data_IF_971950517642
#
_entry.id   IF_971950517642
#
_cell.length_a   1.000
_cell.length_b   1.000
_cell.length_c   1.000
_cell.angle_alpha   90.00
_cell.angle_beta   90.00
_cell.angle_gamma   90.00
#
_symmetry.space_group_name_H-M   'P 1'
#
loop_
_entity.id
_entity.type
_entity.pdbx_description
1 polymer ?
#
# COMPACT_ATOMS: atom_id res chain seq x y z
N UNK A 1 26.53 28.72 44.26
CA UNK A 1 27.39 27.18 44.32
C UNK A 1 27.03 26.05 44.51
N UNK A 2 25.77 25.85 44.42
CA UNK A 2 25.50 25.04 42.74
C UNK A 2 26.54 24.77 41.85
N UNK A 3 26.27 23.37 41.64
CA UNK A 3 24.99 23.24 40.95
C UNK A 3 24.72 21.54 40.67
N UNK A 4 23.09 21.53 40.09
CA UNK A 4 22.35 20.54 40.13
C UNK A 4 22.66 19.91 38.98
N UNK A 5 21.91 18.50 38.66
CA UNK A 5 21.49 18.13 36.89
C UNK A 5 22.78 17.09 36.72
N UNK A 6 22.09 16.10 35.87
CA UNK A 6 20.60 15.84 35.54
C UNK A 6 20.05 14.37 35.70
N UNK A 7 18.94 13.91 35.24
CA UNK A 7 18.08 12.70 35.24
C UNK A 7 18.49 11.89 33.75
N UNK A 8 18.75 10.75 33.85
CA UNK A 8 19.09 10.01 32.10
C UNK A 8 17.84 9.90 31.90
N UNK A 9 17.31 10.25 30.93
CA UNK A 9 16.30 10.34 29.64
C UNK A 9 16.62 8.76 29.05
N UNK A 10 16.12 7.83 29.41
CA UNK A 10 15.87 6.12 28.51
C UNK A 10 15.24 6.66 27.47
N UNK A 11 16.43 7.49 26.36
CA UNK A 11 16.46 6.85 24.50
C UNK A 11 16.02 6.08 24.61
N UNK A 12 14.90 5.60 24.06
CA UNK A 12 14.07 4.83 23.49
C UNK A 12 15.01 4.43 22.17
N UNK A 13 15.18 3.52 21.78
CA UNK A 13 16.55 3.01 21.13
C UNK A 13 15.52 3.23 19.48
N UNK A 14 15.54 3.61 19.06
CA UNK A 14 14.90 3.61 17.56
C UNK A 14 15.60 2.52 16.54
N UNK A 15 15.19 1.33 16.39
CA UNK A 15 15.63 0.08 16.04
C UNK A 15 16.48 0.94 14.37
N UNK A 16 18.01 0.29 14.80
CA UNK A 16 19.08 1.25 13.88
C UNK A 16 18.56 0.83 12.79
N UNK A 17 18.55 1.58 11.05
CA UNK A 17 17.99 1.25 10.07
C UNK A 17 19.39 0.03 9.62
N UNK A 18 19.10 -1.48 9.51
CA UNK A 18 19.72 -2.24 9.00
C UNK A 18 19.72 -1.99 7.57
N UNK A 19 21.16 -1.71 7.20
CA UNK A 19 21.21 -1.55 5.56
C UNK A 19 21.07 -2.97 4.98
N UNK A 20 21.03 -3.28 3.48
CA UNK A 20 20.41 -4.22 2.77
C UNK A 20 21.36 -5.53 3.20
N UNK A 21 20.73 -6.55 3.11
CA UNK A 21 21.16 -8.01 3.70
C UNK A 21 22.63 -8.09 2.43
N UNK A 22 23.44 -8.85 2.79
CA UNK A 22 24.00 -9.86 1.57
C UNK A 22 23.57 -10.57 0.22
N UNK A 23 24.10 -9.66 -1.13
CA UNK A 23 23.02 -9.82 -1.90
C UNK A 23 22.62 -11.64 -2.23
N UNK A 24 23.65 -12.39 -2.12
CA UNK A 24 23.14 -13.66 -1.69
C UNK A 24 21.94 -14.29 -1.71
N UNK A 25 21.68 -13.82 -0.33
CA UNK A 25 20.38 -13.87 0.88
C UNK A 25 19.00 -13.56 0.27
N UNK A 26 19.20 -12.62 -1.05
CA UNK A 26 17.70 -11.44 -0.67
C UNK A 26 17.69 -12.27 -2.62
N UNK A 27 18.08 -13.18 -3.29
CA UNK A 27 17.99 -13.58 -4.47
C UNK A 27 16.92 -14.92 -4.39
N UNK A 28 15.60 -14.17 -5.56
CA UNK A 28 16.15 -13.43 -6.61
C UNK A 28 15.80 -12.16 -6.35
N UNK A 29 15.46 -11.68 -5.91
CA UNK A 29 15.06 -10.30 -5.58
C UNK A 29 16.15 -9.45 -5.46
N UNK A 30 16.22 -8.00 -5.19
CA UNK A 30 17.42 -6.91 -5.43
C UNK A 30 17.20 -6.12 -4.09
N UNK A 31 18.19 -5.74 -3.29
CA UNK A 31 18.25 -5.04 -2.08
C UNK A 31 18.85 -3.52 -2.71
N UNK A 32 18.61 -2.26 -2.59
CA UNK A 32 19.23 -1.52 -3.20
C UNK A 32 19.55 -0.52 -2.03
N UNK A 33 20.31 0.03 -1.34
CA UNK A 33 20.59 0.94 -0.03
C UNK A 33 20.93 2.30 -0.71
N UNK A 34 19.57 3.13 -0.73
CA UNK A 34 20.09 4.82 -0.95
C UNK A 34 20.44 5.88 0.11
N UNK A 35 20.67 6.63 -0.12
CA UNK A 35 21.27 7.73 0.95
C UNK A 35 19.87 7.83 2.32
N UNK A 36 18.85 7.82 2.03
CA UNK A 36 18.36 7.84 2.80
C UNK A 36 17.05 6.79 2.92
N UNK A 37 16.88 5.58 2.87
CA UNK A 37 16.32 4.47 2.86
C UNK A 37 16.62 3.22 1.49
N UNK A 38 16.09 2.27 2.21
CA UNK A 38 16.34 0.47 1.21
C UNK A 38 15.35 0.46 0.67
N UNK A 39 15.28 0.37 -0.91
CA UNK A 39 14.18 -0.29 -1.67
C UNK A 39 14.56 -2.21 -1.72
N UNK A 40 13.45 -2.83 -1.81
CA UNK A 40 13.91 -4.27 -2.58
C UNK A 40 12.98 -4.25 -3.48
N UNK A 41 13.24 -5.34 -4.24
CA UNK A 41 12.48 -5.33 -5.71
C UNK A 41 12.65 -6.92 -5.65
N UNK A 42 10.99 -7.61 -6.23
CA UNK A 42 11.05 -9.24 -6.26
C UNK A 42 10.29 -8.27 -7.69
N UNK A 43 11.18 -9.61 -8.72
CA UNK A 43 10.66 -9.42 -9.95
C UNK A 43 9.59 -10.88 -10.39
N UNK A 44 8.95 -11.06 -10.85
CA UNK A 44 8.80 -12.50 -11.25
C UNK A 44 9.15 -13.56 -11.03
N UNK A 45 8.59 -13.50 -9.47
CA UNK A 45 9.22 -14.55 -8.26
C UNK A 45 7.91 -15.71 -7.81
N UNK A 46 8.34 -17.18 -7.82
CA UNK A 46 7.47 -17.61 -7.29
C UNK A 46 7.32 -17.56 -5.50
N UNK A 47 6.15 -17.99 -4.68
CA UNK A 47 5.52 -18.27 -3.74
C UNK A 47 6.91 -18.48 -2.96
N UNK A 48 7.79 -19.73 -3.27
CA UNK A 48 8.83 -20.13 -2.50
C UNK A 48 9.81 -19.40 -2.14
N UNK A 49 10.56 -18.29 -3.37
CA UNK A 49 11.19 -17.51 -3.70
C UNK A 49 11.17 -16.22 -2.86
N UNK A 50 10.42 -15.53 -2.61
CA UNK A 50 9.40 -14.65 -2.31
C UNK A 50 9.57 -14.90 -0.95
N UNK A 51 9.13 -16.38 -0.38
CA UNK A 51 9.53 -16.42 1.32
C UNK A 51 10.78 -16.21 1.61
N UNK A 52 11.45 -17.41 0.70
CA UNK A 52 12.78 -17.26 1.43
C UNK A 52 13.30 -15.66 1.56
N UNK A 53 13.62 -15.06 0.51
CA UNK A 53 13.74 -13.99 0.23
C UNK A 53 13.57 -12.74 1.34
N UNK A 54 12.39 -12.79 1.46
CA UNK A 54 11.79 -12.10 2.87
C UNK A 54 12.18 -12.85 4.16
N UNK A 55 12.60 -13.97 4.65
CA UNK A 55 13.21 -14.03 5.73
C UNK A 55 14.16 -13.66 6.03
N UNK A 56 14.92 -13.63 4.88
CA UNK A 56 16.40 -12.84 5.26
C UNK A 56 15.91 -11.04 5.56
N UNK A 57 15.06 -10.37 5.27
CA UNK A 57 14.32 -9.36 5.48
C UNK A 57 13.86 -9.32 7.41
N UNK A 58 14.03 -10.34 7.69
CA UNK A 58 13.28 -10.17 9.11
C UNK A 58 13.68 -9.17 10.09
N UNK A 59 13.18 -8.19 10.55
CA UNK A 59 14.00 -7.42 11.67
C UNK A 59 14.35 -6.32 11.11
N UNK A 60 14.33 -6.38 9.74
CA UNK A 60 14.77 -5.13 8.94
C UNK A 60 13.66 -3.83 9.03
N UNK A 61 13.88 -2.85 8.22
CA UNK A 61 13.19 -1.91 8.01
C UNK A 61 13.22 -1.60 6.61
N UNK A 62 12.10 -1.26 5.38
CA UNK A 62 12.67 -1.58 4.34
C UNK A 62 11.31 -0.44 3.84
N UNK A 63 11.56 0.37 3.10
CA UNK A 63 10.99 2.26 2.81
C UNK A 63 10.34 1.54 2.15
N UNK A 64 11.00 1.04 0.77
CA UNK A 64 10.29 1.01 -0.77
C UNK A 64 10.02 -0.62 -0.71
N UNK A 65 9.04 -1.38 -0.81
CA UNK A 65 8.76 -2.78 -1.44
C UNK A 65 8.34 -2.73 -2.46
N UNK A 66 9.04 -2.90 -3.63
CA UNK A 66 8.32 -3.62 -4.86
C UNK A 66 7.63 -4.81 -5.58
N UNK A 67 6.71 -5.57 -5.73
CA UNK A 67 6.73 -7.00 -6.47
C UNK A 67 6.04 -6.42 -7.66
N UNK A 68 6.65 -6.65 -8.30
CA UNK A 68 6.63 -7.11 -10.05
C UNK A 68 6.09 -8.29 -10.64
N UNK A 69 5.16 -8.35 -11.53
CA UNK A 69 4.79 -9.73 -12.08
C UNK A 69 4.40 -10.74 -11.34
N UNK A 70 4.04 -10.45 -10.03
CA UNK A 70 3.42 -11.17 -9.51
C UNK A 70 2.01 -11.59 -9.14
N UNK A 71 1.63 -12.71 -8.71
CA UNK A 71 0.17 -13.12 -8.28
C UNK A 71 -0.15 -13.27 -7.49
N UNK A 72 -0.44 -11.99 -6.72
CA UNK A 72 -1.09 -12.05 -4.97
C UNK A 72 -1.80 -12.82 -4.51
N UNK A 73 -2.42 -14.12 -5.21
CA UNK A 73 -3.49 -15.36 -4.97
C UNK A 73 -2.04 -16.16 -4.18
N UNK A 74 -1.05 -15.78 -4.77
CA UNK A 74 0.34 -16.93 -4.34
C UNK A 74 0.83 -16.30 -3.20
N UNK A 75 0.86 -15.14 -2.66
CA UNK A 75 1.62 -14.53 -1.70
C UNK A 75 0.84 -15.62 -0.32
N UNK A 76 2.24 -15.90 0.49
CA UNK A 76 1.83 -16.33 1.74
C UNK A 76 1.40 -15.49 2.53
N UNK A 77 0.45 -15.66 2.72
CA UNK A 77 -0.03 -15.33 4.17
C UNK A 77 0.72 -13.89 4.78
N UNK A 78 1.55 -14.65 5.34
CA UNK A 78 2.65 -14.80 6.78
C UNK A 78 4.25 -13.97 6.01
N UNK A 79 3.93 -13.77 4.75
CA UNK A 79 5.15 -13.47 3.82
C UNK A 79 5.88 -12.03 4.31
N UNK A 80 5.08 -11.27 5.17
CA UNK A 80 5.52 -9.87 5.22
C UNK A 80 5.94 -9.70 6.73
N UNK A 81 5.29 -10.81 7.37
CA UNK A 81 5.66 -10.85 8.43
C UNK A 81 6.75 -10.73 9.40
N UNK A 82 7.23 -9.65 10.21
CA UNK A 82 8.47 -9.24 10.74
C UNK A 82 9.35 -8.39 9.83
N UNK A 83 8.81 -8.15 8.70
CA UNK A 83 9.79 -7.20 7.84
C UNK A 83 8.34 -5.77 7.76
N UNK A 84 9.27 -4.86 8.02
CA UNK A 84 8.47 -3.76 8.69
C UNK A 84 8.74 -3.14 7.24
N UNK A 85 7.28 -2.56 6.08
CA UNK A 85 7.45 -2.03 5.12
C UNK A 85 6.70 -0.57 5.32
N UNK A 86 6.88 0.72 4.43
CA UNK A 86 6.24 2.16 4.52
C UNK A 86 5.48 2.02 3.20
N UNK A 87 6.02 1.66 2.15
CA UNK A 87 5.51 1.91 0.54
C UNK A 87 5.50 0.16 0.06
N UNK A 88 4.15 0.14 -0.63
CA UNK A 88 4.45 -0.74 -1.58
C UNK A 88 3.95 -0.69 -2.54
N UNK A 89 4.98 -1.05 -3.55
CA UNK A 89 4.91 -0.39 -4.96
C UNK A 89 4.61 -2.00 -5.65
N UNK A 90 3.20 -1.84 -6.22
CA UNK A 90 3.09 -3.28 -7.73
C UNK A 90 2.92 -2.87 -9.09
N UNK A 91 4.21 -3.33 -10.09
CA UNK A 91 4.12 -3.81 -11.26
C UNK A 91 3.57 -4.69 -12.13
N UNK A 92 2.29 -5.03 -13.01
CA UNK A 92 2.28 -5.75 -13.53
C UNK A 92 1.67 -6.73 -12.89
N UNK A 93 1.70 -6.29 -11.34
CA UNK A 93 0.76 -7.45 -10.33
C UNK A 93 -0.32 -8.23 -10.81
N UNK A 94 -1.05 -9.50 -10.39
CA UNK A 94 -2.50 -10.06 -10.63
C UNK A 94 -3.21 -9.82 -9.08
N UNK A 95 -4.47 -9.24 -9.35
CA UNK A 95 -5.07 -9.19 -8.12
C UNK A 95 -6.46 -9.84 -8.49
N UNK A 96 -6.47 -10.42 -9.48
CA UNK A 96 -7.66 -12.15 -9.55
C UNK A 96 -7.80 -12.07 -8.41
N UNK A 97 -8.95 -12.34 -7.78
CA UNK A 97 -9.29 -13.24 -6.90
C UNK A 97 -8.76 -13.00 -5.19
N UNK A 98 -8.17 -11.67 -5.41
CA UNK A 98 -7.76 -11.39 -3.68
C UNK A 98 -8.88 -11.08 -2.79
N UNK A 99 -9.35 -11.95 -1.98
CA UNK A 99 -10.55 -11.99 -1.97
C UNK A 99 -10.88 -10.93 -0.11
N UNK A 100 -12.04 -10.78 0.05
CA UNK A 100 -12.27 -10.29 1.30
C UNK A 100 -11.87 -11.07 2.23
N UNK A 101 -10.90 -10.93 3.18
CA UNK A 101 -10.07 -11.57 4.65
C UNK A 101 -9.07 -12.27 3.99
N UNK A 102 -8.73 -12.11 2.79
CA UNK A 102 -7.32 -12.15 2.43
C UNK A 102 -6.34 -11.30 3.42
N UNK A 103 -5.75 -12.39 3.96
CA UNK A 103 -4.10 -12.03 5.11
C UNK A 103 -3.15 -11.58 4.30
N UNK A 104 -2.88 -11.30 3.04
CA UNK A 104 -2.08 -11.13 2.13
C UNK A 104 -1.13 -9.95 2.20
N UNK A 105 -1.95 -8.76 3.43
CA UNK A 105 -1.08 -7.45 3.73
C UNK A 105 -0.70 -8.11 5.30
N UNK A 106 -1.01 -8.81 6.15
CA UNK A 106 -0.74 -9.47 7.50
C UNK A 106 0.57 -8.97 7.57
N UNK A 107 0.69 -8.31 8.49
CA UNK A 107 2.00 -7.83 8.77
C UNK A 107 2.50 -6.19 8.54
N UNK A 108 2.15 -5.92 7.23
CA UNK A 108 1.75 -4.27 6.84
C UNK A 108 0.76 -3.34 7.93
N UNK A 109 -0.10 -3.61 8.85
CA UNK A 109 -1.02 -3.24 9.33
C UNK A 109 -0.83 -1.97 10.09
N UNK A 110 0.44 -1.64 10.21
CA UNK A 110 0.69 -0.49 11.44
C UNK A 110 2.23 0.08 10.65
N UNK A 111 2.83 -0.27 9.04
CA UNK A 111 3.71 0.47 9.15
C UNK A 111 3.59 0.88 7.40
N UNK A 112 2.69 0.41 7.07
CA UNK A 112 2.50 0.66 5.14
C UNK A 112 1.58 2.38 5.23
N UNK A 113 2.03 3.32 4.86
CA UNK A 113 1.60 4.31 4.49
C UNK A 113 0.85 4.55 3.54
N UNK A 114 1.28 3.68 1.77
CA UNK A 114 0.96 4.09 0.54
C UNK A 114 1.22 2.67 -0.34
N UNK A 115 0.49 2.48 -1.04
CA UNK A 115 -0.07 1.46 -2.01
C UNK A 115 -0.17 2.26 -2.79
N UNK A 116 0.97 1.70 -4.33
CA UNK A 116 0.97 2.28 -5.39
C UNK A 116 0.92 0.80 -6.24
N UNK A 117 -0.80 0.73 -7.69
CA UNK A 117 -0.40 -0.13 -8.11
C UNK A 117 -0.84 -0.09 -9.72
N UNK A 118 0.36 -0.32 -10.12
CA UNK A 118 0.49 0.46 -11.69
C UNK A 118 0.70 -0.84 -12.81
N UNK A 119 -0.59 -0.46 -13.31
CA UNK A 119 -0.44 -1.84 -14.91
C UNK A 119 -1.06 -3.45 -13.83
N UNK A 120 -1.42 -3.03 -13.14
CA UNK A 120 -2.17 -4.35 -12.18
C UNK A 120 -3.47 -4.44 -13.21
N UNK A 121 -3.30 -6.21 -12.99
CA UNK A 121 -4.90 -6.97 -13.92
C UNK A 121 -5.79 -7.37 -12.90
N UNK A 122 -6.77 -7.89 -13.11
CA UNK A 122 -7.86 -8.37 -12.55
C UNK A 122 -7.70 -7.49 -10.86
N UNK A 123 -7.89 -5.73 -11.04
CA UNK A 123 -8.36 -4.99 -9.90
C UNK A 123 -9.70 -5.16 -9.75
N UNK A 124 -10.69 -5.24 -11.06
CA UNK A 124 -12.33 -5.24 -10.98
C UNK A 124 -12.89 -6.83 -10.07
N UNK A 125 -11.61 -7.42 -9.74
CA UNK A 125 -11.97 -8.64 -8.81
C UNK A 125 -11.26 -8.38 -7.13
N UNK A 126 -10.78 -7.51 -7.37
CA UNK A 126 -10.56 -7.12 -5.84
C UNK A 126 -11.15 -6.34 -5.22
N UNK A 127 -12.04 -6.75 -4.15
CA UNK A 127 -12.45 -6.34 -2.49
C UNK A 127 -11.53 -5.49 -2.00
N UNK A 128 -12.10 -4.06 -1.90
CA UNK A 128 -11.24 -2.96 -0.82
C UNK A 128 -11.03 -3.89 -0.01
N UNK A 129 -11.72 -4.44 0.83
CA UNK A 129 -11.55 -4.61 2.60
C UNK A 129 -10.48 -5.35 2.58
N UNK A 130 -10.07 -5.79 1.47
CA UNK A 130 -8.42 -6.54 1.74
C UNK A 130 -7.82 -5.91 2.22
N UNK A 131 -7.95 -4.14 1.75
CA UNK A 131 -6.63 -3.52 2.16
C UNK A 131 -7.37 -2.71 3.91
N UNK A 132 -8.17 -2.98 4.18
CA UNK A 132 -9.03 -2.31 5.42
C UNK A 132 -8.66 -2.63 6.68
N UNK A 133 -7.77 -3.15 6.53
CA UNK A 133 -6.75 -3.46 8.21
C UNK A 133 -4.85 -2.54 8.43
N UNK A 134 -5.09 -1.78 7.13
CA UNK A 134 -3.93 -1.12 7.05
C UNK A 134 -4.19 0.38 7.25
N UNK A 135 -4.58 0.18 8.99
CA UNK A 135 -4.71 1.42 9.81
C UNK A 135 -4.03 2.58 9.52
N UNK A 136 -2.55 2.77 9.04
CA UNK A 136 -1.59 3.51 8.61
C UNK A 136 -1.88 4.03 7.05
N UNK A 137 -1.92 3.62 6.28
CA UNK A 137 -2.29 3.71 4.74
C UNK A 137 -3.07 5.17 4.99
N UNK A 138 -2.37 6.19 3.83
CA UNK A 138 -2.59 7.57 3.47
C UNK A 138 -2.84 7.92 2.09
N UNK A 139 -2.26 7.12 1.31
CA UNK A 139 -2.00 7.24 0.02
C UNK A 139 -2.71 5.94 -0.41
N UNK A 140 -3.59 5.53 -1.74
CA UNK A 140 -3.49 4.85 -2.66
C UNK A 140 -3.41 5.60 -4.23
N UNK A 141 -2.67 4.84 -4.57
CA UNK A 141 -2.28 5.46 -5.97
C UNK A 141 -2.29 4.00 -7.10
N UNK A 142 -3.19 4.84 -8.41
CA UNK A 142 -3.37 3.51 -8.85
C UNK A 142 -2.99 4.06 -10.57
N UNK A 143 -2.19 3.61 -11.26
CA UNK A 143 -1.65 4.06 -12.45
C UNK A 143 -2.24 2.83 -13.72
N UNK A 144 -2.77 2.90 -14.77
CA UNK A 144 -2.74 2.69 -16.16
C UNK A 144 -3.22 1.28 -15.85
N UNK A 145 -4.65 1.11 -14.97
CA UNK A 145 -5.02 -0.18 -14.53
C UNK A 145 -6.61 -0.38 -15.48
N UNK A 146 -6.82 -2.00 -15.91
CA UNK A 146 -8.05 -2.19 -16.04
C UNK A 146 -8.52 -2.57 -15.01
N UNK A 147 -9.40 -1.61 -14.65
CA UNK A 147 -10.81 -1.70 -13.31
C UNK A 147 -12.14 -0.48 -13.91
N UNK A 148 -13.01 -0.89 -14.39
CA UNK A 148 -13.88 -0.18 -14.55
C UNK A 148 -14.81 0.61 -13.76
N UNK A 149 -15.03 0.19 -12.48
CA UNK A 149 -15.52 0.44 -11.74
C UNK A 149 -15.04 0.56 -10.00
N UNK A 150 -15.38 1.50 -9.33
CA UNK A 150 -14.81 1.79 -8.02
C UNK A 150 -16.43 1.55 -7.18
N UNK A 151 -16.03 0.31 -6.72
CA UNK A 151 -17.64 -0.25 -5.95
C UNK A 151 -17.61 0.40 -4.24
N UNK A 152 -18.77 0.07 -3.73
CA UNK A 152 -19.16 0.38 -2.66
C UNK A 152 -18.07 -0.14 -1.88
N UNK A 153 -17.61 -1.33 -1.80
CA UNK A 153 -16.68 -2.08 -0.87
C UNK A 153 -15.09 -1.19 -0.59
N UNK A 154 -15.22 0.10 -1.37
CA UNK A 154 -14.13 0.92 -1.05
C UNK A 154 -14.11 1.70 0.53
N UNK A 155 -15.31 1.80 0.33
CA UNK A 155 -15.92 2.38 2.14
C UNK A 155 -15.77 2.00 3.34
N UNK A 156 -15.00 0.32 2.86
CA UNK A 156 -14.81 -0.43 3.99
C UNK A 156 -12.62 -0.21 4.13
N UNK A 157 -11.88 0.56 3.20
CA UNK A 157 -10.72 1.45 3.44
C UNK A 157 -10.84 2.16 4.83
N UNK A 158 -9.45 2.01 5.16
CA UNK A 158 -9.04 2.50 6.36
C UNK A 158 -8.80 3.93 6.17
N UNK A 159 -9.79 4.52 7.61
CA UNK A 159 -9.60 6.07 7.88
C UNK A 159 -8.85 7.26 7.42
N UNK A 160 -7.78 6.17 7.70
CA UNK A 160 -6.57 6.91 7.78
C UNK A 160 -6.31 7.34 5.84
N UNK A 161 -6.95 6.49 5.16
CA UNK A 161 -6.66 6.75 3.70
C UNK A 161 -7.83 8.39 3.33
N UNK A 162 -6.70 9.13 3.20
CA UNK A 162 -6.72 10.59 2.67
C UNK A 162 -6.29 11.45 1.37
N UNK A 163 -5.81 10.59 0.72
CA UNK A 163 -5.48 10.54 -0.60
C UNK A 163 -5.67 9.31 -1.65
N UNK A 164 -6.35 9.73 -2.67
CA UNK A 164 -6.68 8.19 -3.63
C UNK A 164 -6.19 9.29 -5.22
N UNK A 165 -5.26 8.58 -5.94
CA UNK A 165 -5.08 9.14 -7.39
C UNK A 165 -5.64 7.95 -8.24
N UNK A 166 -6.08 8.07 -9.40
CA UNK A 166 -6.73 7.37 -10.33
C UNK A 166 -6.21 7.77 -11.64
N UNK A 167 -5.18 7.41 -12.07
CA UNK A 167 -4.39 7.62 -12.88
C UNK A 167 -4.54 7.14 -14.26
N UNK A 168 -4.97 6.89 -15.56
CA UNK A 168 -4.79 6.32 -17.17
C UNK A 168 -5.62 5.18 -16.37
N UNK A 169 -6.52 4.13 -17.62
CA UNK A 169 -6.93 2.87 -17.46
C UNK A 169 -8.67 2.94 -17.74
N UNK A 170 -9.42 2.21 -17.53
CA UNK A 170 -10.67 2.53 -17.86
C UNK A 170 -11.78 2.31 -16.57
N UNK A 171 -11.78 3.21 -15.58
CA UNK A 171 -12.27 3.28 -14.41
C UNK A 171 -13.57 4.35 -15.41
N UNK A 172 -14.93 4.22 -15.68
CA UNK A 172 -16.04 4.39 -15.87
C UNK A 172 -16.62 4.72 -14.82
N UNK A 173 -16.88 4.11 -13.69
CA UNK A 173 -17.85 4.62 -12.51
C UNK A 173 -17.71 4.71 -11.33
N UNK A 174 -17.75 5.32 -10.65
CA UNK A 174 -17.80 5.08 -9.40
C UNK A 174 -19.40 5.55 -8.61
N UNK A 175 -19.62 4.19 -7.58
CA UNK A 175 -20.28 3.93 -6.57
C UNK A 175 -21.04 4.91 -5.94
N UNK A 176 -22.13 5.12 -5.78
CA UNK A 176 -22.79 6.01 -4.71
C UNK A 176 -22.55 5.57 -2.98
N UNK A 177 -22.07 5.74 -2.60
CA UNK A 177 -21.42 5.99 -1.27
C UNK A 177 -20.22 5.50 -1.40
N UNK A 178 -19.30 5.22 -2.34
CA UNK A 178 -17.73 4.60 -2.24
C UNK A 178 -16.71 5.21 -1.33
N UNK A 179 -17.15 6.40 -0.84
CA UNK A 179 -16.33 7.36 -0.42
C UNK A 179 -16.59 7.78 1.30
N UNK A 180 -18.21 7.22 1.57
CA UNK A 180 -18.79 7.25 2.66
C UNK A 180 -17.96 6.52 3.98
N UNK A 181 -18.12 7.30 5.26
CA UNK A 181 -16.72 6.86 6.32
C UNK A 181 -15.57 6.86 5.93
N UNK A 182 -14.84 7.40 5.23
CA UNK A 182 -13.58 8.01 4.58
C UNK A 182 -13.24 9.31 4.96
N UNK A 183 -12.28 10.00 5.59
CA UNK A 183 -11.91 11.32 5.76
C UNK A 183 -11.27 11.40 4.38
N UNK A 184 -11.55 11.36 3.02
CA UNK A 184 -10.42 11.92 1.87
C UNK A 184 -10.55 13.44 2.08
N UNK A 185 -9.46 13.89 1.48
CA UNK A 185 -8.73 14.84 1.21
C UNK A 185 -8.60 15.43 -0.20
N UNK A 186 -8.31 14.47 -0.78
CA UNK A 186 -7.80 14.98 -2.29
C UNK A 186 -8.29 13.69 -2.91
N UNK A 187 -8.79 13.89 -3.79
CA UNK A 187 -8.99 12.45 -4.94
C UNK A 187 -9.23 13.15 -6.33
N UNK A 188 -7.96 12.89 -7.16
CA UNK A 188 -7.89 12.79 -8.37
C UNK A 188 -7.89 11.80 -9.06
N UNK A 189 -8.75 12.00 -10.27
CA UNK A 189 -8.98 10.91 -11.14
C UNK A 189 -9.02 11.70 -12.20
N UNK A 190 -7.75 10.73 -13.79
CA UNK A 190 -7.59 11.72 -14.82
C UNK A 190 -7.34 10.61 -15.92
N UNK A 191 -7.36 11.31 -16.96
CA UNK A 191 -6.85 10.17 -17.91
C UNK A 191 -7.99 8.85 -18.19
N UNK A 192 -8.98 8.96 -17.16
CA UNK A 192 -9.52 7.31 -17.34
C UNK A 192 -10.88 7.76 -18.51
N UNK A 193 -11.74 6.72 -18.31
CA UNK A 193 -13.43 6.97 -19.21
C UNK A 193 -14.23 7.26 -18.36
N UNK A 194 -14.43 7.61 -16.55
CA UNK A 194 -15.13 8.17 -15.99
C UNK A 194 -15.60 10.19 -16.39
N UNK A 195 -16.98 9.74 -17.14
CA UNK A 195 -17.38 11.06 -17.66
C UNK A 195 -17.73 12.09 -16.56
N UNK A 196 -18.58 11.39 -15.33
CA UNK A 196 -19.09 12.30 -14.50
C UNK A 196 -19.05 11.39 -12.51
N UNK A 197 -18.89 12.68 -12.06
CA UNK A 197 -19.21 12.17 -10.34
C UNK A 197 -20.51 12.29 -9.89
N UNK A 198 -20.76 11.91 -9.07
CA UNK A 198 -21.99 11.92 -8.23
C UNK A 198 -21.55 12.31 -7.42
N UNK A 199 -22.78 13.07 -6.70
CA UNK A 199 -22.46 14.17 -5.32
C UNK A 199 -22.54 13.20 -4.24
N UNK A 200 -23.33 12.38 -4.30
CA UNK A 200 -23.62 10.88 -3.67
C UNK A 200 -22.52 9.76 -3.52
N UNK A 201 -21.56 9.98 -3.93
CA UNK A 201 -20.23 8.90 -4.13
C UNK A 201 -19.68 9.31 -2.40
N UNK A 202 -20.23 10.74 -2.30
CA UNK A 202 -19.08 11.47 -1.09
C UNK A 202 -20.33 11.48 0.33
N UNK A 203 -19.35 11.14 1.54
CA UNK A 203 -20.47 11.89 2.66
C UNK A 203 -20.68 13.11 2.41
N UNK A 204 -22.35 13.46 3.53
CA UNK A 204 -23.24 14.39 3.56
C UNK A 204 -22.87 15.09 4.89
N UNK A 205 -22.13 16.03 5.61
CA UNK A 205 -21.50 17.12 4.42
C UNK A 205 -19.96 16.19 4.10
N UNK A 206 -19.00 16.34 2.54
CA UNK A 206 -17.78 16.02 2.57
C UNK A 206 -17.00 16.95 3.12
N UNK A 207 -16.99 17.02 4.30
CA UNK A 207 -15.53 18.21 4.87
C UNK A 207 -14.89 18.34 5.05
N UNK A 208 -13.93 17.45 4.69
CA UNK A 208 -12.60 16.89 4.39
C UNK A 208 -12.21 17.35 3.16
N UNK A 209 -13.00 17.03 1.84
CA UNK A 209 -12.44 16.87 0.81
C UNK A 209 -11.89 18.41 0.50
N UNK A 210 -10.62 18.87 0.08
CA UNK A 210 -10.11 19.84 -0.11
C UNK A 210 -9.62 19.93 -1.83
N UNK A 211 -9.47 18.90 -2.38
CA UNK A 211 -8.73 18.51 -3.50
C UNK A 211 -9.96 17.83 -4.17
N UNK A 212 -10.60 18.19 -5.55
CA UNK A 212 -10.93 17.33 -6.09
C UNK A 212 -10.93 17.61 -7.87
N UNK A 213 -9.91 16.67 -8.38
CA UNK A 213 -9.54 16.61 -9.81
C UNK A 213 -9.95 15.38 -10.62
N UNK A 214 -11.10 15.92 -11.49
CA UNK A 214 -11.27 14.82 -12.82
C UNK A 214 -11.14 15.02 -13.95
#
# INVERSE_FOLDING_TARGET
MEETEGGGVQQLLVPARAPCPKKEALRPCSCFSFHNYERVECKDVDRRALKNALSALRGSFVFEFELSKYNLKDAPSDVFRGVRVTELYTYMADFSNVSNGSNLFDGFDDTLTMVEIKRGKGLEYLHWSALGRLKNLQRLLIFSTDFPKLDNSFALMPKSLTHVMVQGGSLEFVDEGAFVGLEIRDLEISFTRLEKISRNVFPVPATCLSVLSL
#
